data_IF_333323182508
#
_entry.id   IF_333323182508
#
_cell.length_a   1.000
_cell.length_b   1.000
_cell.length_c   1.000
_cell.angle_alpha   90.00
_cell.angle_beta   90.00
_cell.angle_gamma   90.00
#
_symmetry.space_group_name_H-M   'P 1'
#
loop_
_entity.id
_entity.type
_entity.pdbx_description
1 polymer ?
#
# COMPACT_ATOMS: atom_id res chain seq x y z
N UNK A 1 -8.90 11.57 6.49
CA UNK A 1 -8.11 10.29 6.70
C UNK A 1 -7.30 10.12 5.46
N UNK A 2 -5.80 10.87 5.54
CA UNK A 2 -5.38 10.35 4.14
C UNK A 2 -4.94 9.07 3.63
N UNK A 3 -5.47 9.07 2.33
CA UNK A 3 -5.39 7.44 1.38
C UNK A 3 -4.58 8.04 0.29
N UNK A 4 -4.16 6.98 -0.40
CA UNK A 4 -3.59 6.88 -1.55
C UNK A 4 -3.98 5.60 -2.12
N UNK A 5 -4.48 5.73 -3.48
CA UNK A 5 -5.21 4.76 -4.48
C UNK A 5 -4.00 4.37 -5.49
N UNK A 6 -3.75 2.99 -5.65
CA UNK A 6 -2.90 2.41 -6.76
C UNK A 6 -3.99 1.68 -7.52
N UNK A 7 -3.35 1.01 -8.91
CA UNK A 7 -4.04 0.00 -10.20
C UNK A 7 -2.44 -0.52 -10.11
N UNK A 8 -2.36 -1.98 -9.87
CA UNK A 8 -1.09 -2.45 -10.14
C UNK A 8 -1.75 -4.02 -11.15
N UNK A 9 -1.06 -3.84 -11.95
CA UNK A 9 -1.40 -4.65 -12.57
C UNK A 9 -0.18 -5.85 -13.11
N UNK A 10 -1.09 -7.18 -12.31
CA UNK A 10 -0.40 -8.66 -11.72
C UNK A 10 -0.69 -9.31 -13.24
N UNK A 11 -0.03 -10.18 -14.16
CA UNK A 11 0.08 -10.94 -14.80
C UNK A 11 -1.79 -11.20 -15.72
N UNK A 12 -1.25 -9.19 -16.31
CA UNK A 12 -2.89 -9.19 -16.82
C UNK A 12 -4.17 -8.95 -16.50
N UNK A 13 -4.20 -9.06 -14.72
CA UNK A 13 -5.18 -8.54 -13.85
C UNK A 13 -5.05 -7.46 -13.56
N UNK A 14 -5.88 -6.27 -13.38
CA UNK A 14 -5.61 -5.01 -12.89
C UNK A 14 -6.23 -5.38 -11.42
N UNK A 15 -5.36 -4.83 -10.30
CA UNK A 15 -6.02 -4.77 -8.75
C UNK A 15 -5.82 -3.36 -8.17
N UNK A 16 -6.86 -3.51 -7.63
CA UNK A 16 -6.90 -1.83 -6.88
C UNK A 16 -6.68 -1.87 -5.64
N UNK A 17 -5.52 -1.42 -4.90
CA UNK A 17 -4.68 -1.08 -3.67
C UNK A 17 -5.06 0.52 -3.30
N UNK A 18 -5.54 0.41 -2.01
CA UNK A 18 -6.03 1.39 -1.18
C UNK A 18 -5.00 1.63 0.55
N UNK A 19 -4.46 2.25 0.51
CA UNK A 19 -3.76 2.60 1.68
C UNK A 19 -4.74 3.56 2.50
N UNK A 20 -5.21 3.46 3.91
CA UNK A 20 -5.55 4.57 4.61
C UNK A 20 -4.78 4.76 5.37
N UNK A 21 -4.35 6.11 5.87
CA UNK A 21 -3.80 6.25 7.33
C UNK A 21 -3.88 7.34 8.33
N UNK A 22 -3.48 7.49 9.64
CA UNK A 22 -3.91 8.59 10.70
C UNK A 22 -2.79 9.33 9.93
N UNK A 23 -2.47 10.76 9.68
CA UNK A 23 -1.95 12.00 9.57
C UNK A 23 -0.70 11.95 10.96
N UNK A 24 -1.66 11.73 12.40
CA UNK A 24 -0.74 12.00 13.69
C UNK A 24 0.04 10.56 14.11
N UNK A 25 -0.93 9.06 13.91
CA UNK A 25 0.48 8.30 14.08
C UNK A 25 0.46 7.31 13.21
N UNK A 26 0.27 7.54 12.10
CA UNK A 26 0.50 6.37 10.82
C UNK A 26 -0.26 5.25 10.92
N UNK A 27 -1.17 4.69 12.02
CA UNK A 27 -1.98 3.65 12.12
C UNK A 27 -2.71 3.43 10.85
N UNK A 28 -2.79 2.38 10.35
CA UNK A 28 -3.37 2.70 8.86
C UNK A 28 -3.74 1.11 8.23
N UNK A 29 -4.28 1.00 7.30
CA UNK A 29 -4.75 -0.60 6.88
C UNK A 29 -4.53 -0.45 5.41
N UNK A 30 -4.38 -1.43 4.74
CA UNK A 30 -3.88 -1.96 3.27
C UNK A 30 -5.64 -2.28 2.55
N UNK A 31 -5.62 -1.93 1.77
CA UNK A 31 -7.23 -3.05 1.15
C UNK A 31 -6.71 -3.44 -0.34
N UNK A 32 -7.14 -4.41 -0.94
CA UNK A 32 -6.67 -4.95 -1.75
C UNK A 32 -8.22 -5.67 -2.33
N UNK A 33 -8.62 -4.67 -3.38
CA UNK A 33 -9.72 -5.18 -4.02
C UNK A 33 -10.54 -5.29 -3.39
N UNK A 34 -11.04 -4.32 -2.46
CA UNK A 34 -12.16 -4.02 -1.49
C UNK A 34 -11.99 -4.97 -0.27
N UNK A 35 -10.82 -6.16 -0.19
CA UNK A 35 -10.65 -6.54 0.75
C UNK A 35 -9.43 -6.13 2.18
N UNK A 36 -10.03 -5.97 2.83
CA UNK A 36 -8.44 -5.35 4.20
C UNK A 36 -7.87 -6.41 4.26
N UNK A 37 -6.43 -6.29 3.66
CA UNK A 37 -5.61 -7.66 3.87
C UNK A 37 -4.31 -7.22 4.74
N UNK A 38 -4.00 -5.76 5.34
CA UNK A 38 -3.28 -5.79 6.45
C UNK A 38 -3.65 -4.44 7.21
N UNK A 39 -2.93 -4.64 8.27
CA UNK A 39 -3.75 -3.36 9.37
C UNK A 39 -1.98 -3.45 10.12
N UNK A 40 -1.72 -2.17 10.32
CA UNK A 40 -0.66 -1.37 11.20
C UNK A 40 -0.43 -0.59 12.13
N UNK A 41 -0.10 -0.41 13.29
CA UNK A 41 -0.35 0.41 14.66
C UNK A 41 0.82 1.14 14.27
N UNK A 42 0.75 2.24 15.43
CA UNK A 42 1.81 3.54 15.66
C UNK A 42 3.43 3.07 15.11
N UNK A 43 3.37 1.66 15.42
CA UNK A 43 4.90 1.46 15.17
C UNK A 43 5.05 0.71 14.13
N UNK A 44 5.80 0.95 13.13
CA UNK A 44 6.03 0.80 11.58
C UNK A 44 7.47 -0.31 12.25
N UNK A 45 7.38 -1.93 12.27
CA UNK A 45 8.15 -2.47 12.95
C UNK A 45 9.50 -2.70 12.21
N UNK A 46 9.54 -1.37 11.09
CA UNK A 46 10.33 -1.71 9.94
C UNK A 46 9.94 -0.26 8.99
N UNK A 47 11.03 -0.23 7.85
CA UNK A 47 10.76 0.55 6.93
C UNK A 47 9.40 0.17 5.81
N UNK A 48 9.56 -0.78 5.71
CA UNK A 48 8.59 -1.33 5.02
C UNK A 48 6.83 -2.24 5.61
N UNK A 49 6.33 -2.62 4.88
CA UNK A 49 4.87 -3.24 5.20
C UNK A 49 4.47 -4.16 3.75
N UNK A 50 4.96 -5.51 4.18
CA UNK A 50 4.84 -6.68 2.79
C UNK A 50 3.81 -7.28 2.80
N UNK A 51 3.67 -7.93 1.65
CA UNK A 51 2.19 -8.09 1.20
C UNK A 51 2.76 -8.75 -0.14
N UNK A 52 1.50 -9.59 -0.69
CA UNK A 52 1.20 -9.97 -1.83
C UNK A 52 0.00 -9.80 -2.45
N UNK A 53 0.33 -9.72 -4.34
CA UNK A 53 -0.58 -9.51 -5.18
C UNK A 53 -0.22 -10.51 -5.74
N UNK A 54 -1.05 -11.32 -6.38
CA UNK A 54 -1.25 -12.78 -7.11
C UNK A 54 0.11 -13.42 -7.01
N UNK A 55 0.44 -13.76 -5.46
CA UNK A 55 1.67 -14.45 -5.65
C UNK A 55 3.02 -13.42 -5.93
N UNK A 56 2.89 -11.76 -6.12
CA UNK A 56 4.07 -10.83 -6.65
C UNK A 56 4.39 -10.39 -5.92
N UNK A 57 5.59 -10.55 -5.10
CA UNK A 57 5.97 -9.47 -3.91
C UNK A 57 5.67 -7.99 -4.07
N UNK A 58 5.48 -7.78 -3.03
CA UNK A 58 4.59 -5.83 -2.90
C UNK A 58 5.16 -5.91 -1.43
N UNK A 59 5.19 -4.32 -1.30
CA UNK A 59 5.08 -3.54 -0.04
C UNK A 59 4.78 -2.42 -0.59
N UNK A 60 4.90 -1.66 1.08
CA UNK A 60 4.52 -0.09 0.99
C UNK A 60 5.55 0.79 1.76
N UNK A 61 6.35 1.30 0.91
CA UNK A 61 7.62 2.14 2.01
C UNK A 61 6.75 3.71 2.67
N UNK A 62 7.27 3.78 3.86
CA UNK A 62 6.38 5.02 4.19
C UNK A 62 7.94 6.16 3.51
N UNK A 63 7.02 7.52 3.17
CA UNK A 63 7.94 8.32 2.69
C UNK A 63 7.41 9.40 3.77
N UNK A 64 7.71 11.20 3.27
CA UNK A 64 7.85 12.25 3.60
C UNK A 64 6.40 12.62 4.14
N UNK A 65 5.36 11.95 2.59
CA UNK A 65 4.36 12.53 2.39
C UNK A 65 2.82 11.40 2.50
N UNK A 66 3.44 9.90 3.22
CA UNK A 66 2.65 8.70 2.99
C UNK A 66 3.65 8.14 2.85
N UNK A 67 2.61 7.17 2.14
CA UNK A 67 3.28 5.59 1.27
C UNK A 67 3.28 5.62 -0.19
N UNK A 68 4.71 4.80 -0.47
CA UNK A 68 4.62 4.41 -1.60
C UNK A 68 4.57 2.92 -2.00
N UNK A 69 4.11 2.74 -3.25
CA UNK A 69 3.59 1.39 -3.75
C UNK A 69 5.12 0.64 -3.82
N UNK A 70 5.43 -0.81 -3.89
CA UNK A 70 6.50 -1.37 -5.00
C UNK A 70 5.77 -2.56 -4.96
N UNK A 71 5.77 -3.08 -6.64
CA UNK A 71 5.49 -4.19 -7.17
C UNK A 71 6.54 -4.58 -7.86
N UNK A 72 7.36 -6.22 -7.86
CA UNK A 72 7.99 -7.12 -8.32
C UNK A 72 9.41 -5.90 -8.18
N UNK A 73 9.50 -4.78 -7.39
CA UNK A 73 10.50 -4.03 -6.68
C UNK A 73 10.42 -2.52 -7.85
N UNK A 74 9.43 -2.81 -8.78
CA UNK A 74 8.83 -1.39 -9.53
C UNK A 74 8.11 -0.31 -8.35
N UNK A 75 8.12 0.66 -8.39
CA UNK A 75 7.40 1.72 -7.84
C UNK A 75 6.52 2.28 -8.82
N UNK A 76 4.86 1.87 -7.91
CA UNK A 76 3.53 2.30 -8.73
C UNK A 76 2.96 3.70 -8.70
N UNK A 77 2.74 4.13 -9.70
CA UNK A 77 2.43 5.73 -9.40
C UNK A 77 1.10 5.68 -8.98
N UNK A 78 0.84 6.74 -7.83
CA UNK A 78 -0.47 6.50 -7.39
C UNK A 78 -0.94 7.48 -8.14
N UNK A 79 -2.76 6.90 -8.13
CA UNK A 79 -3.89 7.69 -9.22
C UNK A 79 -4.51 8.39 -8.55
N UNK A 80 -4.45 8.77 -7.00
CA UNK A 80 -4.91 10.00 -6.02
C UNK A 80 -4.43 10.99 -6.21
N UNK A 81 -5.04 12.18 -6.04
CA UNK A 81 -4.63 13.58 -6.50
C UNK A 81 -4.09 13.88 -5.14
#
# INVERSE_FOLDING_TARGET
MPHRVWRANTGGIRHTVVARWSPWTYEGELVLDTATIKTWGTRLAGPDINFEIEGHPAFLRHSLIGFDLYVDGDKIQHITA
#
